data_IF_632451786694
#
_entry.id   IF_632451786694
#
_cell.length_a   1.000
_cell.length_b   1.000
_cell.length_c   1.000
_cell.angle_alpha   90.00
_cell.angle_beta   90.00
_cell.angle_gamma   90.00
#
_symmetry.space_group_name_H-M   'P 1'
#
loop_
_entity.id
_entity.type
_entity.pdbx_description
1 polymer ?
#
# COMPACT_ATOMS: atom_id res chain seq x y z
N UNK A 1 0.55 -22.48 5.87
CA UNK A 1 -0.88 -22.36 5.55
C UNK A 1 -0.54 -21.79 4.30
N UNK A 2 -1.70 -22.07 3.02
CA UNK A 2 -1.45 -21.95 1.80
C UNK A 2 -1.42 -20.73 1.49
N UNK A 3 -0.73 -19.84 0.43
CA UNK A 3 -0.60 -19.09 -0.40
C UNK A 3 -1.37 -18.02 -0.45
N UNK A 4 -2.76 -19.56 -0.70
CA UNK A 4 -4.35 -18.85 -1.59
C UNK A 4 -4.84 -18.27 0.48
N UNK A 5 -4.56 -19.37 1.09
CA UNK A 5 -5.54 -18.55 2.50
C UNK A 5 -4.78 -17.04 3.14
N UNK A 6 -3.51 -16.77 2.78
CA UNK A 6 -3.33 -15.65 3.23
C UNK A 6 -3.34 -14.55 2.16
N UNK A 7 -3.70 -14.96 0.92
CA UNK A 7 -4.13 -13.64 -0.19
C UNK A 7 -5.69 -13.39 0.00
N UNK A 8 -6.17 -14.48 0.41
CA UNK A 8 -7.84 -13.97 0.77
C UNK A 8 -8.17 -13.76 2.26
N UNK A 9 -7.08 -13.60 3.21
CA UNK A 9 -7.18 -13.11 4.00
C UNK A 9 -6.55 -11.57 4.27
N UNK A 10 -5.37 -11.02 3.26
CA UNK A 10 -5.72 -9.74 3.24
C UNK A 10 -6.67 -9.55 2.45
N UNK A 11 -6.91 -9.47 1.36
CA UNK A 11 -7.93 -8.97 0.16
C UNK A 11 -9.19 -8.48 1.39
N UNK A 12 -9.78 -9.51 2.58
CA UNK A 12 -10.77 -9.55 3.31
C UNK A 12 -10.41 -8.02 4.35
N UNK A 13 -9.22 -7.91 4.68
CA UNK A 13 -8.95 -7.34 5.62
C UNK A 13 -9.03 -5.78 4.99
N UNK A 14 -7.86 -5.59 3.86
CA UNK A 14 -8.00 -4.58 3.20
C UNK A 14 -9.33 -3.71 2.78
N UNK A 15 -10.90 -5.22 2.46
CA UNK A 15 -12.05 -4.88 1.64
C UNK A 15 -12.75 -4.41 2.77
N UNK A 16 -12.55 -5.22 4.26
CA UNK A 16 -13.55 -4.38 5.20
C UNK A 16 -12.87 -2.88 6.23
N UNK A 17 -11.57 -2.91 5.61
CA UNK A 17 -10.91 -1.53 6.04
C UNK A 17 -11.21 -0.27 5.23
N UNK A 18 -11.27 -0.87 3.91
CA UNK A 18 -11.86 0.12 2.94
C UNK A 18 -13.36 0.51 3.32
N UNK A 19 -14.43 0.03 3.44
CA UNK A 19 -15.98 0.25 3.72
C UNK A 19 -15.94 0.83 4.50
N UNK A 20 -15.31 0.11 6.49
CA UNK A 20 -14.95 0.58 7.50
C UNK A 20 -14.68 2.22 7.63
N UNK A 21 -13.02 2.58 6.67
CA UNK A 21 -12.85 3.65 6.58
C UNK A 21 -14.05 4.48 6.08
N UNK A 22 -14.47 4.16 4.92
CA UNK A 22 -15.58 4.84 4.32
C UNK A 22 -17.01 4.95 5.37
N UNK A 23 -17.41 4.03 6.29
CA UNK A 23 -18.41 4.83 7.16
C UNK A 23 -18.39 5.27 8.12
N UNK A 24 -16.96 5.18 8.49
CA UNK A 24 -16.75 5.83 10.00
C UNK A 24 -15.50 6.81 10.09
N UNK A 25 -14.89 7.66 8.89
CA UNK A 25 -14.21 8.38 8.33
C UNK A 25 -14.43 9.70 7.82
N UNK A 26 -14.80 11.10 8.04
CA UNK A 26 -14.17 11.99 7.09
C UNK A 26 -13.06 11.81 6.49
N UNK A 27 -12.82 12.53 4.89
CA UNK A 27 -11.26 12.44 4.58
C UNK A 27 -10.20 12.33 5.22
N UNK A 28 -10.47 13.03 6.37
CA UNK A 28 -8.97 13.74 7.32
C UNK A 28 -8.68 12.83 8.11
N UNK A 29 -10.07 12.34 8.59
CA UNK A 29 -9.53 10.81 9.95
C UNK A 29 -8.56 10.08 9.08
N UNK A 30 -9.02 9.47 7.98
CA UNK A 30 -8.25 8.83 7.16
C UNK A 30 -6.47 8.92 7.37
N UNK A 31 -6.31 10.63 7.07
CA UNK A 31 -4.85 10.68 7.49
C UNK A 31 -4.24 10.63 8.60
N UNK A 32 -5.15 10.86 9.60
CA UNK A 32 -5.35 11.15 11.29
C UNK A 32 -4.81 9.08 11.58
N UNK A 33 -5.61 8.29 10.68
CA UNK A 33 -5.29 6.81 11.26
C UNK A 33 -3.98 7.02 11.75
N UNK A 34 -3.31 7.49 10.60
CA UNK A 34 -1.46 7.13 10.53
C UNK A 34 -0.58 7.34 11.89
N UNK A 35 -1.33 9.12 12.04
CA UNK A 35 -1.07 9.55 13.44
C UNK A 35 -1.33 9.18 14.61
N UNK A 36 -3.02 8.11 14.83
CA UNK A 36 -3.11 7.96 15.58
C UNK A 36 -2.39 6.78 16.90
N UNK A 37 -1.26 6.27 16.67
CA UNK A 37 -0.12 5.15 16.86
C UNK A 37 0.57 5.96 17.69
N UNK A 38 1.44 7.35 17.08
CA UNK A 38 1.92 8.25 17.59
C UNK A 38 1.47 9.30 18.59
N UNK A 39 0.35 9.23 18.11
CA UNK A 39 -0.47 10.24 19.73
C UNK A 39 -1.18 9.56 20.68
N UNK A 40 -1.30 8.45 20.64
CA UNK A 40 -1.72 7.40 21.63
C UNK A 40 -0.19 7.22 22.20
N UNK A 41 0.83 6.88 21.80
CA UNK A 41 2.04 6.87 22.66
C UNK A 41 2.11 7.84 23.31
N UNK A 42 2.06 8.91 22.24
CA UNK A 42 2.78 10.42 23.18
C UNK A 42 1.75 11.03 24.26
N UNK A 43 0.60 10.62 24.31
CA UNK A 43 -0.46 10.78 25.46
C UNK A 43 -0.17 9.99 26.61
N UNK A 44 -0.28 8.75 26.44
CA UNK A 44 0.60 7.93 27.42
C UNK A 44 1.66 8.65 27.81
N UNK A 45 2.55 9.00 27.09
CA UNK A 45 4.06 8.87 27.73
C UNK A 45 4.14 10.19 28.74
N UNK A 46 3.51 10.80 28.19
CA UNK A 46 2.58 12.81 29.17
C UNK A 46 1.75 11.86 30.06
N UNK A 47 1.05 11.37 30.05
CA UNK A 47 0.51 11.19 31.58
C UNK A 47 1.53 10.37 32.37
N UNK A 48 1.92 9.96 31.94
CA UNK A 48 3.02 8.87 33.09
C UNK A 48 4.06 9.79 33.50
N UNK A 49 4.60 10.93 32.67
CA UNK A 49 5.59 11.94 33.14
C UNK A 49 4.83 13.15 34.13
N UNK A 50 3.39 13.02 33.84
CA UNK A 50 2.49 13.84 35.14
C UNK A 50 2.00 12.85 36.22
N UNK A 51 2.38 11.87 36.45
CA UNK A 51 2.17 10.96 37.21
C UNK A 51 3.39 11.35 38.48
N UNK A 52 3.74 12.23 38.67
CA UNK A 52 5.02 11.55 39.39
C UNK A 52 6.79 11.68 38.91
N UNK A 53 7.85 12.17 40.01
CA UNK A 53 9.23 11.75 39.56
C UNK A 53 9.31 10.25 39.24
N UNK A 54 8.37 9.32 40.12
CA UNK A 54 8.66 7.89 39.00
C UNK A 54 8.40 8.01 37.74
N UNK A 55 6.81 8.42 37.84
CA UNK A 55 6.13 8.13 36.27
C UNK A 55 7.23 8.66 35.33
N UNK A 56 7.88 10.41 35.69
CA UNK A 56 8.64 11.02 34.56
C UNK A 56 10.01 10.39 34.66
N UNK A 57 10.63 9.52 35.39
CA UNK A 57 11.67 8.90 35.34
C UNK A 57 11.51 7.49 34.14
N UNK A 58 10.21 7.34 34.07
CA UNK A 58 9.99 5.31 33.58
C UNK A 58 9.49 6.12 32.08
N UNK A 59 8.68 7.17 31.77
CA UNK A 59 8.08 7.92 30.43
C UNK A 59 9.78 8.39 29.78
N UNK A 60 10.77 8.97 30.53
CA UNK A 60 11.86 8.86 29.46
C UNK A 60 12.77 7.52 29.26
N UNK A 61 12.81 6.65 30.39
CA UNK A 61 13.06 5.47 30.03
C UNK A 61 12.54 4.63 28.50
N UNK A 62 11.02 4.65 28.86
CA UNK A 62 10.07 3.87 27.91
C UNK A 62 10.08 4.86 26.46
N UNK A 63 10.30 6.24 26.70
CA UNK A 63 10.52 7.16 24.92
C UNK A 63 12.13 7.12 24.65
N UNK A 64 13.09 6.36 24.93
CA UNK A 64 14.53 6.40 25.14
C UNK A 64 14.45 4.88 24.12
N UNK A 65 13.42 4.01 25.03
CA UNK A 65 14.22 2.34 24.41
C UNK A 65 13.42 2.60 23.26
N UNK A 66 11.53 3.16 23.07
CA UNK A 66 11.60 3.40 21.60
C UNK A 66 12.02 3.70 20.89
N UNK A 67 12.61 4.46 21.05
CA UNK A 67 13.43 5.45 20.06
C UNK A 67 14.71 4.72 19.56
N UNK A 68 15.45 4.46 20.26
CA UNK A 68 17.00 3.71 20.32
C UNK A 68 16.40 1.95 19.73
N UNK A 69 14.99 1.94 19.50
CA UNK A 69 14.63 0.54 19.08
C UNK A 69 15.12 -0.26 17.81
N UNK A 70 15.01 0.87 16.54
CA UNK A 70 15.75 0.55 15.30
C UNK A 70 17.22 0.16 15.58
N UNK A 71 18.27 1.09 16.10
CA UNK A 71 19.62 1.22 16.27
C UNK A 71 19.58 -0.07 17.08
N UNK A 72 18.90 -0.49 17.95
CA UNK A 72 19.36 -1.87 18.78
C UNK A 72 19.23 -3.18 17.56
N UNK A 73 18.24 -2.99 17.21
CA UNK A 73 17.97 -4.05 16.00
C UNK A 73 18.67 -4.34 15.33
N UNK A 74 20.02 -3.16 14.99
CA UNK A 74 21.16 -2.99 14.15
C UNK A 74 22.14 -3.44 14.74
N UNK A 75 22.09 -3.28 16.04
CA UNK A 75 23.78 -3.91 17.07
C UNK A 75 23.80 -5.22 17.09
N UNK A 76 22.30 -5.68 17.05
CA UNK A 76 21.71 -7.32 17.86
C UNK A 76 22.15 -8.05 16.36
N UNK A 77 21.76 -7.54 15.18
CA UNK A 77 22.01 -8.16 13.90
C UNK A 77 23.71 -8.24 13.68
N UNK A 78 24.41 -7.08 13.95
CA UNK A 78 25.99 -7.13 13.52
C UNK A 78 26.80 -8.23 14.54
N UNK A 79 26.36 -8.22 15.91
CA UNK A 79 26.56 -9.40 16.94
C UNK A 79 26.14 -10.88 16.21
N UNK A 80 25.33 -11.33 15.09
CA UNK A 80 24.93 -12.59 14.74
C UNK A 80 25.38 -12.43 13.11
N UNK A 81 27.07 -11.61 13.36
CA UNK A 81 27.50 -12.26 12.05
C UNK A 81 26.83 -11.33 10.72
N UNK A 82 25.57 -11.15 10.50
CA UNK A 82 24.67 -10.07 9.34
C UNK A 82 25.33 -8.98 9.60
N UNK A 83 25.83 -8.78 7.90
CA UNK A 83 26.40 -7.45 7.38
C UNK A 83 24.96 -6.42 7.89
N UNK A 84 25.30 -5.63 8.25
CA UNK A 84 24.66 -4.53 9.11
C UNK A 84 24.97 -3.20 7.48
N UNK A 85 24.12 -3.83 6.36
CA UNK A 85 24.62 -2.73 4.99
C UNK A 85 23.38 -1.72 5.32
N UNK A 86 22.45 -1.47 5.89
CA UNK A 86 21.97 -0.37 5.69
C UNK A 86 21.95 0.64 7.64
N UNK A 87 22.81 0.48 8.01
CA UNK A 87 23.06 1.38 9.23
C UNK A 87 22.33 2.62 9.46
N UNK A 88 22.84 4.11 7.90
CA UNK A 88 22.32 4.73 8.01
C UNK A 88 21.01 4.86 8.13
N UNK A 89 19.78 4.23 7.48
CA UNK A 89 18.90 4.37 7.28
C UNK A 89 17.79 3.80 8.62
N UNK A 90 18.71 3.11 9.67
CA UNK A 90 17.84 2.84 10.70
C UNK A 90 18.26 4.69 11.84
N UNK A 91 19.48 4.63 11.83
CA UNK A 91 20.25 5.61 12.80
C UNK A 91 19.29 7.05 12.32
N UNK A 92 18.40 7.28 10.57
CA UNK A 92 17.60 8.42 10.35
C UNK A 92 16.50 8.11 11.14
N UNK A 93 15.82 6.98 11.10
CA UNK A 93 14.33 6.44 11.63
C UNK A 93 14.76 6.60 13.16
N UNK A 94 15.35 6.51 13.53
CA UNK A 94 15.38 6.47 15.09
C UNK A 94 15.78 8.19 15.48
N UNK A 95 16.50 9.00 14.73
CA UNK A 95 16.19 10.06 15.09
C UNK A 95 14.98 10.78 14.75
N UNK A 96 14.47 10.45 13.57
CA UNK A 96 12.95 10.78 13.47
C UNK A 96 11.61 10.31 14.26
N UNK A 97 11.68 9.21 15.01
CA UNK A 97 11.14 8.94 16.23
C UNK A 97 11.85 9.74 17.19
N UNK A 98 12.53 10.12 17.49
CA UNK A 98 13.26 10.88 18.60
C UNK A 98 12.22 12.14 18.45
N UNK A 99 12.91 13.15 17.61
CA UNK A 99 12.48 13.59 17.52
C UNK A 99 10.85 14.15 17.06
N UNK A 100 10.08 12.94 16.17
CA UNK A 100 8.44 12.75 16.07
C UNK A 100 7.64 12.78 17.09
N UNK A 101 8.40 11.85 17.96
CA UNK A 101 7.34 10.98 19.32
C UNK A 101 7.33 12.10 20.28
N UNK A 102 8.56 12.83 20.66
CA UNK A 102 8.90 14.07 21.20
C UNK A 102 7.71 15.28 21.10
N UNK A 103 7.26 15.48 20.05
CA UNK A 103 6.18 16.27 19.57
C UNK A 103 4.64 15.85 19.95
N UNK A 104 4.55 14.55 19.64
CA UNK A 104 3.37 14.04 20.10
C UNK A 104 3.20 13.72 21.41
N UNK A 105 4.61 13.93 22.79
CA UNK A 105 4.14 14.01 23.83
C UNK A 105 3.93 15.79 24.52
N UNK A 106 4.50 16.02 23.90
CA UNK A 106 4.44 17.94 23.75
C UNK A 106 4.03 18.86 22.73
N UNK A 107 2.58 18.90 22.72
CA UNK A 107 2.01 19.18 21.72
C UNK A 107 2.03 20.65 21.16
N UNK A 108 2.12 21.51 22.17
CA UNK A 108 2.68 22.96 22.26
C UNK A 108 4.07 22.91 21.55
N UNK A 109 5.13 21.96 20.85
CA UNK A 109 5.79 22.04 19.52
C UNK A 109 5.26 21.63 18.28
N UNK A 110 4.00 21.43 18.00
CA UNK A 110 3.37 21.55 17.11
C UNK A 110 3.68 23.36 16.44
N UNK A 111 2.98 24.08 17.51
CA UNK A 111 2.88 25.46 17.49
C UNK A 111 3.98 25.94 16.93
N UNK A 112 5.08 25.45 17.83
CA UNK A 112 6.76 26.11 17.08
C UNK A 112 6.79 25.41 15.94
N UNK A 113 6.55 24.48 15.32
CA UNK A 113 7.17 24.33 14.19
C UNK A 113 6.22 23.87 12.92
N UNK A 114 4.55 24.79 13.07
CA UNK A 114 3.68 25.14 12.16
C UNK A 114 2.91 25.96 12.46
N UNK A 115 3.57 26.57 13.52
CA UNK A 115 2.78 28.16 13.59
C UNK A 115 1.34 27.77 14.17
N UNK A 116 0.69 29.04 13.16
CA UNK A 116 -0.64 29.09 13.86
C UNK A 116 -1.80 27.95 13.25
N UNK A 117 -1.14 27.09 12.23
CA UNK A 117 -1.81 25.91 11.80
C UNK A 117 -2.07 25.05 12.67
N UNK A 118 -1.18 25.18 13.39
CA UNK A 118 -1.35 24.36 14.44
C UNK A 118 -2.61 24.15 15.50
N UNK A 119 -3.27 25.43 15.75
CA UNK A 119 -3.96 25.53 16.08
C UNK A 119 -5.67 24.98 15.77
N UNK A 120 -6.64 24.52 16.59
CA UNK A 120 -7.55 24.17 16.34
C UNK A 120 -7.65 22.98 15.38
N UNK A 121 -8.67 22.97 14.47
CA UNK A 121 -8.71 21.87 13.59
C UNK A 121 -7.55 21.32 12.86
N UNK A 122 -6.67 22.42 12.29
CA UNK A 122 -5.12 22.08 11.65
C UNK A 122 -4.37 21.20 12.13
N UNK A 123 -4.12 21.15 13.94
CA UNK A 123 -3.52 20.52 14.44
C UNK A 123 -3.90 19.17 13.77
N UNK A 124 -4.50 18.35 13.88
CA UNK A 124 -4.61 17.40 13.32
C UNK A 124 -4.29 17.08 11.49
N UNK A 125 -3.93 17.67 10.89
CA UNK A 125 -3.24 17.66 9.87
C UNK A 125 -1.84 18.15 10.10
N UNK A 126 -1.25 18.97 11.17
CA UNK A 126 0.20 18.73 11.62
C UNK A 126 0.39 17.14 11.95
N UNK A 127 -0.65 16.93 12.76
CA UNK A 127 0.28 15.29 13.48
C UNK A 127 0.11 14.06 12.00
N UNK A 128 -0.96 14.34 11.64
CA UNK A 128 -0.95 13.11 10.30
C UNK A 128 0.65 13.68 9.06
N UNK A 129 1.05 14.94 8.87
CA UNK A 129 1.89 15.30 8.46
C UNK A 129 3.53 14.69 9.11
N UNK A 130 3.85 14.59 10.13
CA UNK A 130 4.67 14.49 10.95
C UNK A 130 4.68 12.96 11.27
N UNK A 131 3.35 12.06 11.17
CA UNK A 131 3.23 10.69 11.30
C UNK A 131 3.77 10.20 9.96
N UNK A 132 3.35 11.10 8.73
CA UNK A 132 4.02 9.73 7.50
C UNK A 132 5.01 10.21 7.12
N UNK A 133 5.92 11.49 7.80
CA UNK A 133 7.15 11.90 8.06
C UNK A 133 8.08 10.38 8.34
N UNK A 134 7.53 10.32 9.86
CA UNK A 134 8.12 8.67 10.09
C UNK A 134 8.18 7.21 9.54
N UNK A 135 6.81 7.70 8.87
CA UNK A 135 6.32 6.43 8.36
C UNK A 135 7.42 6.26 7.04
N UNK A 136 7.69 7.74 6.44
CA UNK A 136 8.68 7.39 5.23
C UNK A 136 10.34 7.00 5.58
N UNK A 137 10.54 7.65 6.66
CA UNK A 137 11.87 6.95 7.02
C UNK A 137 11.75 5.36 7.56
N UNK A 138 10.63 4.58 7.94
CA UNK A 138 10.40 3.09 8.22
C UNK A 138 10.14 2.82 7.22
N UNK A 139 9.76 2.84 5.91
CA UNK A 139 9.47 2.27 4.76
C UNK A 139 10.78 2.24 3.95
N UNK A 140 11.58 3.71 4.00
CA UNK A 140 13.15 3.44 3.50
C UNK A 140 13.82 2.33 3.94
N UNK A 141 13.75 2.36 5.36
CA UNK A 141 14.61 1.25 6.23
C UNK A 141 14.31 0.21 6.02
N UNK A 142 12.86 -0.42 5.78
CA UNK A 142 12.07 -1.83 5.35
C UNK A 142 12.41 -2.22 4.13
N UNK A 143 12.29 -1.11 3.26
CA UNK A 143 12.58 -1.26 1.27
C UNK A 143 14.00 -1.56 1.71
N UNK A 144 15.08 -1.02 2.04
CA UNK A 144 16.42 -1.60 1.56
C UNK A 144 16.77 -2.85 2.97
N UNK A 145 16.23 -3.21 3.97
CA UNK A 145 16.26 -4.46 4.12
C UNK A 145 15.32 -5.83 3.32
N UNK A 146 14.77 -5.60 2.40
CA UNK A 146 14.25 -6.19 1.68
C UNK A 146 15.12 -6.27 0.68
N UNK A 147 15.70 -5.35 0.59
CA UNK A 147 16.69 -5.59 -0.55
C UNK A 147 17.80 -6.53 -0.31
N UNK A 148 18.70 -5.82 0.30
CA UNK A 148 19.38 -7.07 1.07
C UNK A 148 19.33 -8.24 1.61
N UNK A 149 17.59 -8.78 1.99
CA UNK A 149 16.97 -9.95 1.91
C UNK A 149 17.31 -10.49 0.61
N UNK A 150 16.92 -9.72 -0.80
CA UNK A 150 16.79 -10.72 -2.26
C UNK A 150 17.98 -10.77 -2.41
N UNK A 151 19.03 -10.17 -2.25
CA UNK A 151 20.92 -9.75 -2.42
C UNK A 151 20.94 -11.37 -2.11
N UNK A 152 20.79 -11.98 -0.77
CA UNK A 152 21.44 -12.83 -0.06
C UNK A 152 20.65 -14.08 -0.31
N UNK A 153 19.35 -13.99 -1.05
CA UNK A 153 18.85 -15.17 -1.56
C UNK A 153 19.36 -15.66 -3.15
N UNK A 154 19.31 -17.00 -3.33
CA UNK A 154 19.41 -17.77 -4.70
C UNK A 154 18.50 -16.61 -5.69
N UNK A 155 19.18 -16.47 -6.87
CA UNK A 155 18.51 -15.74 -7.48
C UNK A 155 16.94 -15.86 -8.03
N UNK A 156 16.50 -17.03 -7.74
CA UNK A 156 14.92 -18.14 -7.80
C UNK A 156 14.24 -17.53 -6.75
N UNK A 157 14.81 -17.42 -5.53
CA UNK A 157 14.38 -17.12 -4.16
C UNK A 157 13.99 -15.41 -4.10
N UNK A 158 14.77 -14.81 -4.61
CA UNK A 158 14.63 -13.54 -4.45
C UNK A 158 13.90 -13.02 -5.31
N UNK A 159 13.54 -13.73 -6.89
CA UNK A 159 12.35 -13.31 -7.87
C UNK A 159 11.45 -13.31 -7.10
N UNK A 160 11.23 -14.90 -6.72
CA UNK A 160 10.21 -15.49 -6.05
C UNK A 160 9.62 -14.43 -4.71
N UNK A 161 10.69 -14.01 -4.00
CA UNK A 161 9.83 -12.57 -3.11
C UNK A 161 9.36 -11.59 -3.07
N UNK A 162 10.20 -11.24 -4.66
CA UNK A 162 10.11 -9.82 -5.19
C UNK A 162 7.98 -9.58 -6.11
N UNK A 163 7.96 -10.94 -6.55
CA UNK A 163 6.44 -11.17 -6.95
C UNK A 163 5.30 -11.34 -5.95
N UNK A 164 6.17 -11.77 -4.65
CA UNK A 164 4.97 -12.33 -3.77
C UNK A 164 4.89 -10.56 -3.20
N UNK A 165 5.69 -10.15 -2.96
CA UNK A 165 5.26 -8.59 -2.52
C UNK A 165 4.62 -7.99 -3.24
N UNK A 166 4.82 -7.69 -4.55
CA UNK A 166 4.05 -7.07 -5.70
C UNK A 166 2.80 -7.57 -5.88
N UNK A 167 2.28 -9.06 -5.64
CA UNK A 167 1.28 -9.62 -5.76
C UNK A 167 0.62 -8.90 -4.30
N UNK A 168 1.05 -8.87 -2.74
CA UNK A 168 0.38 -8.59 -1.98
C UNK A 168 0.10 -6.88 -1.70
N UNK A 169 0.88 -6.38 -2.45
CA UNK A 169 0.46 -4.56 -2.94
C UNK A 169 -0.81 -4.45 -3.75
N UNK A 170 -0.71 -5.29 -5.01
CA UNK A 170 -1.62 -5.40 -6.17
C UNK A 170 -2.86 -5.79 -5.20
N UNK A 171 -3.31 -6.59 -4.36
CA UNK A 171 -4.06 -6.79 -3.72
C UNK A 171 -4.41 -5.93 -2.20
N UNK A 172 -3.70 -5.16 -1.88
CA UNK A 172 -4.29 -4.27 -0.90
C UNK A 172 -4.43 -2.89 -1.96
N UNK A 173 -3.72 -2.27 -3.31
CA UNK A 173 -4.40 -1.30 -4.20
C UNK A 173 -5.88 -1.83 -4.54
N UNK A 174 -5.98 -2.94 -5.44
CA UNK A 174 -7.23 -3.31 -5.57
C UNK A 174 -8.42 -3.56 -4.59
N UNK A 175 -8.04 -4.37 -3.03
CA UNK A 175 -9.14 -4.40 -2.29
C UNK A 175 -9.54 -3.18 -1.20
N UNK A 176 -8.46 -2.25 -1.36
CA UNK A 176 -8.46 -0.89 -0.10
C UNK A 176 -8.63 0.12 -1.69
N UNK A 177 -7.65 0.47 -2.20
CA UNK A 177 -7.70 1.74 -2.75
C UNK A 177 -8.66 1.75 -3.87
N UNK A 178 -9.50 0.63 -4.36
CA UNK A 178 -10.25 0.39 -5.62
C UNK A 178 -11.65 0.54 -5.04
N UNK A 179 -11.75 -0.31 -4.26
CA UNK A 179 -13.47 -0.62 -3.15
C UNK A 179 -13.16 0.91 -2.46
N UNK A 180 -12.44 1.93 -1.99
CA UNK A 180 -12.98 2.73 -1.14
C UNK A 180 -13.21 4.00 -1.98
N UNK A 181 -12.48 4.14 -3.86
CA UNK A 181 -13.12 5.04 -4.46
C UNK A 181 -14.55 4.83 -5.07
N UNK A 182 -14.89 3.25 -4.97
CA UNK A 182 -16.05 2.44 -5.83
C UNK A 182 -17.17 3.13 -4.65
N UNK A 183 -17.06 2.99 -3.35
CA UNK A 183 -18.08 3.53 -2.26
C UNK A 183 -18.06 5.03 -2.34
N UNK A 184 -16.97 5.41 -3.11
CA UNK A 184 -17.37 7.20 -3.07
C UNK A 184 -18.14 7.49 -4.06
N UNK A 185 -18.37 6.65 -5.08
CA UNK A 185 -19.62 6.78 -6.13
C UNK A 185 -20.82 6.88 -5.88
N UNK A 186 -21.15 6.03 -4.49
CA UNK A 186 -22.52 6.47 -4.16
C UNK A 186 -22.44 7.96 -3.09
N UNK A 187 -23.04 8.69 -3.63
CA UNK A 187 -23.70 9.78 -3.13
C UNK A 187 -25.04 10.02 -2.53
N UNK A 188 -25.10 10.03 -1.22
CA UNK A 188 -26.19 10.52 -0.29
C UNK A 188 -27.22 11.96 -1.24
N UNK A 189 -28.09 11.79 -1.71
CA UNK A 189 -28.75 12.77 -2.15
C UNK A 189 -29.35 13.60 -1.09
N UNK A 190 -28.68 14.18 -0.04
CA UNK A 190 -29.20 15.09 0.98
C UNK A 190 -30.40 15.68 0.92
N UNK A 191 -31.92 14.90 1.13
CA UNK A 191 -32.68 16.03 1.58
C UNK A 191 -32.08 17.04 2.68
N UNK A 192 -32.00 18.51 2.07
CA UNK A 192 -31.54 19.91 2.60
C UNK A 192 -32.96 19.91 3.43
N UNK A 193 -33.15 19.25 4.92
CA UNK A 193 -33.84 19.40 5.34
C UNK A 193 -33.53 21.31 6.41
N UNK A 194 -33.56 22.67 5.28
CA UNK A 194 -33.38 23.71 6.25
C UNK A 194 -34.09 23.83 7.36
N UNK A 195 -33.61 23.89 8.58
CA UNK A 195 -34.57 24.11 9.46
C UNK A 195 -35.09 26.13 9.74
N UNK A 196 -35.93 26.45 9.83
CA UNK A 196 -35.82 28.14 9.91
C UNK A 196 -34.90 29.11 10.26
N UNK A 197 -33.82 28.35 10.77
CA UNK A 197 -32.73 28.58 11.61
C UNK A 197 -31.52 29.09 10.56
N UNK A 198 -31.23 28.24 9.68
CA UNK A 198 -30.15 28.01 8.63
C UNK A 198 -29.51 27.20 8.99
N UNK A 199 -29.23 26.26 9.96
CA UNK A 199 -28.39 25.38 10.51
C UNK A 199 -28.17 24.28 10.19
N UNK A 200 -27.20 23.70 8.96
CA UNK A 200 -27.02 22.33 8.76
C UNK A 200 -26.98 21.90 9.73
N UNK A 201 -28.01 20.70 9.84
CA UNK A 201 -27.91 19.01 10.50
C UNK A 201 -26.69 18.59 10.88
N UNK A 202 -26.33 18.53 12.00
CA UNK A 202 -25.20 17.98 12.41
C UNK A 202 -24.52 16.63 11.54
N UNK A 203 -23.56 16.38 11.15
CA UNK A 203 -23.77 14.71 10.38
C UNK A 203 -23.35 13.94 11.05
N UNK A 204 -23.74 14.25 12.66
CA UNK A 204 -24.41 12.81 13.01
C UNK A 204 -25.81 12.10 12.95
N UNK A 205 -26.41 13.07 12.51
CA UNK A 205 -28.07 12.81 12.19
C UNK A 205 -28.20 12.28 10.80
N UNK A 206 -27.35 12.96 9.84
CA UNK A 206 -27.01 11.95 8.12
C UNK A 206 -27.00 10.67 8.03
N UNK A 207 -25.76 10.69 9.41
CA UNK A 207 -25.17 8.82 9.50
C UNK A 207 -26.33 8.10 9.94
N UNK A 208 -27.18 8.75 11.39
CA UNK A 208 -28.56 8.26 11.31
C UNK A 208 -29.44 7.78 10.52
N UNK A 209 -29.63 8.85 9.13
CA UNK A 209 -30.33 8.13 8.27
C UNK A 209 -29.64 7.81 7.36
N UNK A 210 -28.60 6.78 7.03
CA UNK A 210 -27.74 6.12 6.49
C UNK A 210 -27.78 4.49 6.54
N UNK A 211 -28.24 4.52 8.21
CA UNK A 211 -28.50 3.72 8.79
C UNK A 211 -30.32 2.99 8.74
N UNK A 212 -30.89 4.07 8.28
CA UNK A 212 -32.46 3.41 8.45
C UNK A 212 -33.15 3.23 7.03
N UNK A 213 -32.04 2.92 5.35
CA UNK A 213 -32.32 2.15 4.57
C UNK A 213 -33.04 3.10 3.73
N UNK A 214 -33.38 4.18 3.99
CA UNK A 214 -34.33 5.08 3.37
C UNK A 214 -33.63 6.58 2.49
N UNK A 215 -32.70 6.74 2.46
CA UNK A 215 -31.99 8.05 1.58
C UNK A 215 -31.51 7.55 0.38
N UNK A 216 -31.90 8.32 -0.56
CA UNK A 216 -32.24 8.03 -1.96
C UNK A 216 -30.98 9.31 -2.11
N UNK A 217 -29.80 7.81 -2.64
CA UNK A 217 -28.87 7.35 -3.66
C UNK A 217 -28.44 7.97 -4.55
N UNK A 218 -27.50 8.54 -5.11
CA UNK A 218 -27.64 8.44 -6.57
C UNK A 218 -26.05 7.77 -6.49
N UNK A 219 -25.99 6.99 -7.64
CA UNK A 219 -24.46 6.70 -8.21
C UNK A 219 -23.96 6.82 -9.52
N UNK A 220 -22.97 7.44 -9.08
CA UNK A 220 -22.05 8.19 -9.92
C UNK A 220 -21.60 6.98 -11.40
N UNK A 221 -22.69 6.33 -12.34
CA UNK A 221 -22.04 5.58 -12.67
C UNK A 221 -20.86 5.27 -13.84
N UNK A 222 -20.64 6.44 -14.25
CA UNK A 222 -19.23 6.90 -15.23
C UNK A 222 -17.98 7.28 -14.53
N UNK A 223 -18.28 7.46 -12.81
CA UNK A 223 -16.89 7.28 -12.01
C UNK A 223 -16.98 6.06 -11.67
N UNK A 224 -17.82 5.20 -11.64
CA UNK A 224 -17.93 3.42 -10.93
C UNK A 224 -17.03 2.76 -12.20
N UNK A 225 -17.35 2.93 -13.42
CA UNK A 225 -17.08 2.12 -14.47
C UNK A 225 -15.29 2.67 -14.91
N UNK A 226 -14.86 3.67 -14.81
CA UNK A 226 -13.59 4.26 -14.67
C UNK A 226 -12.69 3.62 -13.71
N UNK A 227 -13.17 3.71 -12.29
CA UNK A 227 -12.47 2.64 -11.12
C UNK A 227 -12.57 1.44 -11.76
N UNK A 228 -13.60 0.92 -12.46
CA UNK A 228 -13.49 -0.79 -12.53
C UNK A 228 -12.70 -1.11 -13.71
N UNK A 229 -12.47 -0.05 -14.80
CA UNK A 229 -11.61 -0.46 -16.23
C UNK A 229 -9.99 -0.15 -15.60
N UNK A 230 -9.81 0.82 -14.51
CA UNK A 230 -8.00 1.01 -14.21
C UNK A 230 -8.00 0.06 -13.07
N UNK A 231 -9.10 -0.85 -12.51
CA UNK A 231 -8.53 -2.18 -11.95
C UNK A 231 -8.10 -3.65 -12.60
N UNK A 232 -8.50 -2.81 -13.93
CA UNK A 232 -8.21 -4.23 -14.81
C UNK A 232 -7.03 -5.18 -15.05
N UNK A 233 -5.78 -3.89 -15.39
CA UNK A 233 -4.47 -4.10 -15.40
C UNK A 233 -4.12 -5.05 -14.10
N UNK A 234 -4.00 -3.99 -12.73
CA UNK A 234 -3.68 -5.00 -11.68
C UNK A 234 -4.27 -6.22 -11.52
N UNK A 235 -5.88 -6.85 -11.90
CA UNK A 235 -6.44 -7.66 -11.76
C UNK A 235 -5.39 -8.65 -13.19
N UNK A 236 -4.92 -8.81 -14.04
CA UNK A 236 -4.55 -9.19 -15.26
C UNK A 236 -2.93 -9.58 -14.81
N UNK A 237 -2.31 -8.46 -13.97
CA UNK A 237 -1.04 -8.62 -13.55
C UNK A 237 -0.77 -9.54 -12.42
N UNK A 238 -1.99 -9.93 -11.53
CA UNK A 238 -2.16 -10.54 -10.36
C UNK A 238 -2.60 -11.84 -10.85
N UNK A 239 -3.29 -12.33 -11.54
CA UNK A 239 -3.27 -13.60 -12.45
C UNK A 239 -2.17 -13.89 -13.05
N UNK A 240 -1.32 -13.20 -13.57
CA UNK A 240 -0.11 -13.84 -14.43
C UNK A 240 0.73 -14.18 -13.15
N UNK A 241 0.87 -13.46 -12.11
CA UNK A 241 1.88 -14.08 -10.89
C UNK A 241 2.18 -14.91 -10.31
N UNK A 242 0.56 -16.07 -10.15
CA UNK A 242 0.53 -17.02 -10.09
C UNK A 242 1.37 -18.35 -11.05
N UNK A 243 1.03 -18.01 -12.48
CA UNK A 243 1.95 -19.18 -13.45
C UNK A 243 3.61 -18.92 -12.95
N UNK A 244 4.02 -17.26 -13.13
CA UNK A 244 5.18 -17.24 -13.35
C UNK A 244 5.80 -17.61 -11.47
N UNK A 245 5.16 -17.44 -10.71
CA UNK A 245 6.05 -17.82 -9.40
C UNK A 245 5.99 -19.43 -9.43
N UNK A 246 5.18 -20.33 -10.32
CA UNK A 246 5.30 -21.82 -10.57
C UNK A 246 6.41 -21.99 -11.04
N UNK A 247 6.93 -21.43 -12.36
CA UNK A 247 7.82 -20.96 -13.50
C UNK A 247 8.93 -21.09 -12.38
N UNK A 248 9.37 -20.36 -11.78
CA UNK A 248 10.22 -19.42 -10.53
C UNK A 248 10.82 -20.84 -9.90
N UNK A 249 9.43 -21.75 -8.85
CA UNK A 249 9.78 -22.85 -8.63
C UNK A 249 10.34 -24.47 -9.48
N UNK A 250 10.00 -24.55 -10.71
CA UNK A 250 10.53 -25.52 -11.18
C UNK A 250 11.95 -24.92 -11.67
N UNK A 251 12.51 -24.14 -12.04
CA UNK A 251 13.33 -23.61 -12.25
C UNK A 251 14.84 -23.86 -11.11
N UNK A 252 14.28 -23.20 -9.95
CA UNK A 252 14.96 -23.85 -8.89
C UNK A 252 15.26 -25.14 -8.74
N UNK A 253 14.21 -26.06 -9.14
CA UNK A 253 14.71 -27.43 -8.59
C UNK A 253 15.15 -28.07 -10.02
N UNK A 254 15.15 -27.64 -10.89
CA UNK A 254 15.95 -28.04 -12.62
C UNK A 254 15.55 -26.88 -13.60
N UNK A 255 16.57 -26.41 -13.20
CA UNK A 255 16.64 -25.27 -14.22
C UNK A 255 16.49 -25.95 -16.06
N UNK A 256 17.00 -27.05 -16.41
CA UNK A 256 17.09 -27.67 -17.33
C UNK A 256 15.70 -28.80 -17.64
N UNK A 257 15.12 -28.83 -16.47
CA UNK A 257 14.28 -30.27 -16.67
C UNK A 257 13.13 -30.37 -17.85
N UNK A 258 12.59 -31.26 -18.07
CA UNK A 258 11.69 -31.31 -19.41
C UNK A 258 10.30 -30.75 -19.13
N UNK A 259 10.07 -29.89 -17.67
CA UNK A 259 9.05 -29.23 -17.34
C UNK A 259 9.11 -27.45 -17.56
N UNK A 260 10.26 -27.12 -17.84
CA UNK A 260 10.75 -26.20 -18.08
C UNK A 260 10.28 -25.44 -19.54
N UNK A 261 10.68 -25.79 -20.87
CA UNK A 261 9.75 -25.53 -21.85
C UNK A 261 7.81 -25.18 -21.90
N UNK A 262 7.36 -25.99 -21.56
CA UNK A 262 5.99 -25.92 -21.25
C UNK A 262 5.09 -24.90 -20.56
N UNK A 263 6.38 -24.60 -19.03
CA UNK A 263 6.15 -23.86 -18.40
C UNK A 263 6.27 -22.12 -18.33
N UNK A 264 7.72 -22.41 -19.27
CA UNK A 264 7.82 -21.08 -20.16
C UNK A 264 7.17 -20.36 -20.85
N UNK A 265 6.73 -21.32 -21.89
CA UNK A 265 5.78 -20.94 -23.02
C UNK A 265 4.12 -20.52 -22.24
N UNK A 266 3.56 -21.61 -21.46
CA UNK A 266 2.36 -20.62 -20.87
C UNK A 266 2.85 -19.49 -20.05
N UNK A 267 3.71 -19.20 -19.42
CA UNK A 267 4.09 -17.36 -19.03
C UNK A 267 4.21 -16.53 -19.62
N UNK A 268 4.94 -16.68 -20.92
CA UNK A 268 5.07 -15.99 -22.11
C UNK A 268 3.96 -15.81 -22.77
N UNK A 269 2.97 -16.74 -23.30
CA UNK A 269 1.87 -16.52 -23.67
C UNK A 269 0.94 -15.95 -22.58
N UNK A 270 0.69 -15.94 -21.49
CA UNK A 270 -0.42 -15.19 -20.61
C UNK A 270 0.34 -13.84 -20.45
N UNK A 271 1.72 -13.46 -20.63
CA UNK A 271 2.32 -12.21 -20.37
C UNK A 271 2.13 -11.53 -21.50
N UNK A 272 2.10 -12.15 -22.69
CA UNK A 272 1.62 -11.67 -24.03
C UNK A 272 0.34 -10.71 -24.15
N UNK A 273 -0.78 -12.03 -23.82
CA UNK A 273 -2.16 -11.83 -23.26
C UNK A 273 -2.68 -10.67 -22.44
N UNK A 274 -1.82 -10.28 -20.90
CA UNK A 274 -1.82 -9.32 -19.58
C UNK A 274 -1.13 -8.26 -20.85
N UNK A 275 -0.44 -8.25 -21.28
CA UNK A 275 0.15 -6.84 -21.92
C UNK A 275 -1.19 -6.30 -23.15
N UNK A 276 -1.40 -7.05 -23.81
CA UNK A 276 -2.43 -6.55 -24.92
C UNK A 276 -3.79 -6.12 -23.92
N UNK A 277 -4.30 -7.30 -22.80
CA UNK A 277 -5.34 -6.90 -22.23
C UNK A 277 -5.33 -5.49 -21.63
N UNK A 278 -3.84 -5.07 -20.76
CA UNK A 278 -3.52 -3.76 -20.34
C UNK A 278 -4.02 -2.50 -21.45
N UNK A 279 -3.18 -3.11 -22.25
CA UNK A 279 -3.24 -1.96 -23.27
C UNK A 279 -4.66 -1.79 -23.65
N UNK A 280 -5.39 -2.51 -24.50
CA UNK A 280 -6.85 -2.88 -24.69
C UNK A 280 -7.88 -1.98 -23.44
N UNK A 281 -7.53 -2.61 -22.30
CA UNK A 281 -8.48 -1.77 -21.20
C UNK A 281 -8.28 -0.02 -20.64
N UNK A 282 -6.75 0.39 -21.17
CA UNK A 282 -6.47 1.77 -20.76
C UNK A 282 -7.03 2.30 -21.86
N UNK A 283 -7.23 1.70 -23.53
CA UNK A 283 -7.82 2.69 -24.54
C UNK A 283 -9.15 2.24 -24.14
N UNK A 284 -9.75 1.40 -23.94
CA UNK A 284 -11.32 1.27 -23.46
C UNK A 284 -11.84 2.14 -22.50
N UNK A 285 -10.72 2.58 -21.16
CA UNK A 285 -10.94 3.05 -20.18
C UNK A 285 -11.20 4.89 -20.80
N UNK A 286 -10.21 5.21 -21.83
CA UNK A 286 -9.79 6.61 -21.88
C UNK A 286 -11.01 6.71 -22.85
N UNK A 287 -11.73 5.94 -23.78
CA UNK A 287 -12.35 6.07 -24.56
C UNK A 287 -13.88 5.95 -23.89
N UNK A 288 -14.19 5.69 -22.53
CA UNK A 288 -15.28 5.50 -22.03
C UNK A 288 -14.93 6.84 -21.14
N UNK A 289 -13.94 7.71 -20.91
CA UNK A 289 -14.19 8.78 -20.28
C UNK A 289 -14.28 9.68 -21.36
N UNK A 290 -14.47 9.80 -22.33
CA UNK A 290 -14.46 10.62 -23.53
C UNK A 290 -15.77 10.86 -24.13
N UNK A 291 -16.77 8.93 -23.76
CA UNK A 291 -18.01 8.95 -24.36
C UNK A 291 -18.93 9.67 -22.66
N UNK A 292 -18.63 9.31 -21.30
CA UNK A 292 -19.54 10.48 -20.10
C UNK A 292 -19.02 11.66 -20.30
N UNK A 293 -17.87 12.26 -21.24
CA UNK A 293 -17.46 13.60 -20.84
C UNK A 293 -18.75 14.88 -20.81
N UNK A 294 -19.45 14.61 -22.13
CA UNK A 294 -20.44 15.37 -21.59
C UNK A 294 -21.74 14.97 -20.72
N UNK A 295 -21.68 14.16 -19.45
CA UNK A 295 -22.57 13.83 -18.96
C UNK A 295 -22.80 14.14 -17.64
N UNK A 296 -21.88 15.60 -17.27
CA UNK A 296 -22.26 16.97 -16.43
C UNK A 296 -20.58 16.26 -15.42
N UNK A 297 -20.17 15.50 -15.02
CA UNK A 297 -19.03 14.76 -14.45
C UNK A 297 -17.91 15.98 -14.63
N UNK A 298 -17.38 16.12 -13.54
CA UNK A 298 -15.57 16.59 -13.34
C UNK A 298 -14.74 15.37 -14.25
N UNK A 299 -14.58 15.90 -15.21
CA UNK A 299 -13.75 14.71 -16.68
C UNK A 299 -12.23 15.58 -16.45
N UNK A 300 -11.82 15.20 -15.29
CA UNK A 300 -10.11 14.99 -15.14
C UNK A 300 -9.98 14.11 -16.24
N UNK A 301 -9.80 14.44 -17.54
CA UNK A 301 -8.96 13.54 -18.65
C UNK A 301 -7.43 13.59 -18.43
N UNK A 302 -7.17 11.94 -17.68
CA UNK A 302 -5.76 11.93 -16.92
C UNK A 302 -5.82 10.57 -18.15
N UNK A 303 -4.03 11.07 -18.72
CA UNK A 303 -3.90 9.70 -19.54
C UNK A 303 -3.12 8.72 -18.48
N UNK A 304 -3.65 7.64 -17.70
CA UNK A 304 -3.07 6.72 -16.85
C UNK A 304 -2.80 5.36 -17.72
N UNK A 305 -1.25 5.37 -17.99
CA UNK A 305 -0.74 4.56 -18.76
C UNK A 305 -0.23 3.54 -17.25
N UNK A 306 -0.57 1.99 -17.45
CA UNK A 306 0.09 1.20 -16.21
C UNK A 306 1.04 0.75 -16.08
N UNK A 307 1.70 1.59 -16.26
CA UNK A 307 3.60 1.00 -16.57
C UNK A 307 4.16 0.46 -15.74
N UNK A 308 3.78 0.15 -14.56
CA UNK A 308 4.35 -0.72 -13.60
C UNK A 308 3.96 -2.13 -13.83
N UNK A 309 2.54 -2.61 -14.21
CA UNK A 309 1.84 -3.73 -14.65
C UNK A 309 2.54 -4.18 -16.24
N UNK A 310 2.68 -2.87 -17.02
CA UNK A 310 2.82 -3.23 -18.44
C UNK A 310 4.54 -3.95 -18.37
N UNK A 311 5.76 -3.07 -17.61
CA UNK A 311 6.66 -3.36 -17.12
C UNK A 311 7.26 -4.69 -16.89
N UNK A 312 6.48 -5.03 -15.51
CA UNK A 312 6.49 -6.37 -15.12
C UNK A 312 5.94 -7.68 -16.06
N UNK A 313 4.54 -7.19 -17.00
CA UNK A 313 4.42 -8.43 -17.30
C UNK A 313 5.48 -8.55 -19.07
N UNK A 314 5.87 -6.91 -19.14
CA UNK A 314 7.09 -7.28 -20.39
C UNK A 314 8.07 -8.55 -19.37
N UNK A 315 8.65 -8.07 -18.57
CA UNK A 315 9.54 -8.35 -17.87
C UNK A 315 9.72 -9.95 -17.28
N UNK A 316 8.55 -10.19 -17.10
CA UNK A 316 7.82 -12.09 -17.07
C UNK A 316 8.33 -12.60 -18.39
N UNK A 317 7.85 -11.97 -19.33
CA UNK A 317 7.43 -12.23 -20.81
C UNK A 317 9.36 -12.78 -21.86
N UNK A 318 10.16 -11.87 -21.17
CA UNK A 318 11.53 -11.70 -21.44
C UNK A 318 12.13 -12.74 -20.08
N UNK A 319 11.47 -12.45 -19.35
CA UNK A 319 12.45 -13.91 -18.38
C UNK A 319 11.85 -15.42 -18.75
N UNK A 320 10.51 -15.52 -19.08
CA UNK A 320 9.97 -16.89 -19.84
C UNK A 320 10.69 -17.32 -20.90
N UNK A 321 10.91 -16.53 -21.47
CA UNK A 321 11.48 -16.86 -23.23
C UNK A 321 13.23 -16.66 -23.27
N UNK A 322 13.23 -15.85 -21.92
CA UNK A 322 14.66 -16.33 -22.01
C UNK A 322 15.80 -17.35 -21.03
N UNK A 323 14.73 -18.22 -20.22
CA UNK A 323 14.49 -19.04 -19.15
C UNK A 323 14.69 -20.72 -20.17
N UNK A 324 13.40 -20.13 -21.75
CA UNK A 324 13.79 -21.54 -22.83
C UNK A 324 15.31 -21.58 -23.08
N UNK A 325 15.49 -20.15 -23.97
CA UNK A 325 16.84 -20.06 -24.81
C UNK A 325 18.00 -20.27 -23.86
N UNK A 326 17.97 -20.48 -22.42
CA UNK A 326 19.32 -20.85 -22.04
C UNK A 326 19.37 -22.29 -22.27
N UNK A 327 18.03 -22.66 -21.79
CA UNK A 327 17.70 -24.40 -21.52
C UNK A 327 18.48 -25.24 -23.29
N UNK A 328 17.68 -24.45 -24.48
CA UNK A 328 17.99 -25.24 -25.40
C UNK A 328 19.58 -24.91 -26.04
N UNK A 329 20.48 -23.51 -24.89
CA UNK A 329 21.85 -23.74 -25.32
C UNK A 329 22.17 -24.73 -24.48
N UNK A 330 22.13 -24.91 -23.57
CA UNK A 330 22.51 -25.82 -22.46
C UNK A 330 22.78 -27.48 -23.34
N UNK A 331 21.53 -28.21 -23.98
CA UNK A 331 21.21 -28.98 -24.43
C UNK A 331 22.18 -28.97 -25.71
N UNK A 332 22.11 -28.02 -26.48
CA UNK A 332 22.83 -28.10 -28.02
C UNK A 332 24.27 -28.19 -27.23
N UNK A 333 24.80 -27.52 -26.34
CA UNK A 333 26.37 -27.07 -25.72
C UNK A 333 26.24 -28.87 -25.29
N UNK A 334 25.50 -29.85 -24.55
CA UNK A 334 26.08 -31.11 -24.36
C UNK A 334 25.70 -32.08 -25.31
N UNK A 335 25.06 -31.72 -26.66
CA UNK A 335 24.93 -32.37 -27.28
C UNK A 335 26.01 -32.63 -28.59
N UNK A 336 27.31 -31.46 -28.35
CA UNK A 336 28.47 -31.26 -29.13
C UNK A 336 29.67 -31.57 -28.57
N UNK A 337 29.60 -32.44 -27.24
CA UNK A 337 30.66 -32.63 -26.34
C UNK A 337 30.33 -34.48 -26.24
#
# INVERSE_FOLDING_TARGET
MSLKKQGLLLAAICALGAVAMRLLAPGDLFLYAFALPFDLVGKGLRALSLSGWAGDALAWALYGLLCALPVWQGLWMRRRGRTASHWHARNMLAAALFFGVYQFINPAGFVDLFGRVALGEGLLICKSMLALTIWSFALVWWVLCMLGRAERLALYDGLGLLLKITGGLLIVSLCYSRLYELTGCIRSTGVQFSDESGEALSGMAAMAMLGSGFSPCTVEWPAAFRILAQALPAIYLLLLLAPALSLLRTLRQDPYGEAVPALSDAVAQRARAVVYACLVSTVGANLLQLLFAEAGGDVHINLDVPLLELGLAIALLLFADGSRRNRALKLDNDAII
#
